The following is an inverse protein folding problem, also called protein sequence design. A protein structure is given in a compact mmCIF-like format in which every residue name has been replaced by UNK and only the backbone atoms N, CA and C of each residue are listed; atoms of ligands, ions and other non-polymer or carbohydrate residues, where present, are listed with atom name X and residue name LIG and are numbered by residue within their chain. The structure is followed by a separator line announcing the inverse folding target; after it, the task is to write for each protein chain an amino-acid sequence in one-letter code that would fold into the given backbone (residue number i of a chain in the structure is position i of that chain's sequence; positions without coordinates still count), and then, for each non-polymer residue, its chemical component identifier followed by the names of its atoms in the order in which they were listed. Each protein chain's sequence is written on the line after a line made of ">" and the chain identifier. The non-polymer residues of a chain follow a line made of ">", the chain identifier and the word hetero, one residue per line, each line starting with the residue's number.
data_IF_573446152838
#
_entry.id   IF_573446152838
#
_cell.length_a   1.000
_cell.length_b   1.000
_cell.length_c   1.000
_cell.angle_alpha   90.00
_cell.angle_beta   90.00
_cell.angle_gamma   90.00
#
_symmetry.space_group_name_H-M   'P 1'
#
loop_
_entity.id
_entity.type
_entity.pdbx_description
1 polymer ?
#
# COMPACT_ATOMS: atom_id res chain seq x y z
N UNK A 1 8.50 12.29 -13.81
CA UNK A 1 7.77 11.78 -13.54
C UNK A 1 6.49 12.15 -13.06
N UNK A 2 5.31 11.16 -12.89
CA UNK A 2 4.19 11.23 -12.64
C UNK A 2 4.20 11.83 -11.19
N UNK A 3 3.42 12.88 -10.60
CA UNK A 3 3.74 13.39 -9.29
C UNK A 3 3.14 12.11 -8.22
N UNK A 4 2.40 11.52 -8.11
CA UNK A 4 1.97 10.53 -7.45
C UNK A 4 3.18 9.07 -7.12
N UNK A 5 4.06 9.35 -8.03
CA UNK A 5 5.26 8.74 -7.95
C UNK A 5 6.34 8.96 -7.23
N UNK A 6 6.26 10.41 -6.64
CA UNK A 6 7.24 11.49 -6.32
C UNK A 6 6.58 11.49 -4.98
N UNK A 7 5.38 11.42 -4.51
CA UNK A 7 5.20 11.88 -3.50
C UNK A 7 4.99 10.76 -2.67
N UNK A 8 5.60 10.85 -1.46
CA UNK A 8 5.95 9.87 -0.38
C UNK A 8 5.88 10.09 0.87
N UNK A 9 5.21 8.95 1.89
CA UNK A 9 5.21 9.85 3.31
C UNK A 9 6.66 9.93 3.62
N UNK A 10 7.19 10.92 4.23
CA UNK A 10 8.13 10.99 4.97
C UNK A 10 8.98 9.85 5.61
N UNK A 11 10.04 9.21 5.89
CA UNK A 11 10.55 8.47 6.50
C UNK A 11 10.50 7.99 7.96
N UNK A 12 10.03 9.17 8.54
CA UNK A 12 9.82 9.14 9.84
C UNK A 12 8.19 8.76 10.35
N UNK A 13 7.31 9.13 8.94
CA UNK A 13 5.74 8.90 9.29
C UNK A 13 5.85 7.25 8.86
N UNK A 14 4.77 6.48 9.58
CA UNK A 14 4.67 5.17 8.94
C UNK A 14 2.94 5.18 9.57
N UNK A 15 2.00 5.08 8.20
CA UNK A 15 0.90 4.91 8.65
C UNK A 15 0.26 4.07 9.27
N UNK A 16 -0.40 3.06 9.87
CA UNK A 16 -1.15 1.94 10.23
C UNK A 16 -1.40 0.89 8.95
N UNK A 17 -1.80 0.29 8.87
CA UNK A 17 -1.96 -1.13 8.33
C UNK A 17 -3.33 -0.84 7.48
N UNK A 18 -3.95 -0.36 8.18
CA UNK A 18 -5.48 -0.27 7.95
C UNK A 18 -5.51 1.44 7.99
N UNK A 19 -4.70 1.96 7.18
CA UNK A 19 -4.73 3.56 7.32
C UNK A 19 -5.79 4.24 6.25
N UNK A 20 -6.64 4.61 6.66
CA UNK A 20 -8.10 5.65 5.66
C UNK A 20 -7.28 6.92 5.46
N UNK A 21 -7.07 6.94 4.35
CA UNK A 21 -6.63 8.79 3.80
C UNK A 21 -7.63 9.49 3.87
N UNK A 22 -7.61 10.80 4.38
CA UNK A 22 -8.78 11.43 4.38
C UNK A 22 -8.76 12.24 5.94
N UNK A 23 -9.82 13.67 6.28
CA UNK A 23 -10.11 13.74 7.16
C UNK A 23 -10.97 13.36 8.16
N UNK A 24 -10.20 11.92 8.68
CA UNK A 24 -10.96 11.23 9.65
C UNK A 24 -10.17 11.13 10.84
N UNK A 25 -10.77 11.42 12.32
CA UNK A 25 -10.02 11.70 13.17
C UNK A 25 -10.27 10.00 13.60
N UNK A 26 -8.24 9.68 14.07
CA UNK A 26 -8.10 8.33 14.58
C UNK A 26 -8.91 8.47 16.21
N UNK A 27 -9.63 7.37 16.14
CA UNK A 27 -10.09 6.90 17.67
C UNK A 27 -9.29 5.59 17.96
N UNK A 28 -9.35 5.15 18.97
CA UNK A 28 -8.83 4.07 19.85
C UNK A 28 -9.95 3.11 19.35
N UNK A 29 -9.34 1.62 19.47
CA UNK A 29 -10.34 0.62 19.15
C UNK A 29 -11.54 0.84 20.76
N UNK A 30 -12.94 0.20 19.83
CA UNK A 30 -13.78 0.32 20.96
C UNK A 30 -13.96 -0.56 22.43
N UNK A 31 -12.88 -1.75 22.25
CA UNK A 31 -12.85 -2.79 23.27
C UNK A 31 -12.05 -2.12 23.82
N UNK A 32 -11.41 -1.25 23.84
CA UNK A 32 -9.74 -0.47 24.57
C UNK A 32 -10.08 -0.69 25.95
N UNK A 33 -11.30 -0.53 26.70
CA UNK A 33 -11.01 -1.05 28.36
C UNK A 33 -10.85 -1.80 28.06
N UNK A 34 -11.03 -2.79 27.80
CA UNK A 34 -11.06 -4.78 27.90
C UNK A 34 -9.75 -4.70 27.84
N UNK A 35 -9.30 -4.27 26.96
CA UNK A 35 -7.23 -4.93 26.96
C UNK A 35 -6.57 -4.69 28.02
N UNK A 36 -5.35 -5.39 27.67
CA UNK A 36 -4.51 -5.47 28.77
C UNK A 36 -3.69 -4.49 28.51
N UNK A 37 -2.37 -4.27 30.04
CA UNK A 37 -1.60 -3.23 29.76
C UNK A 37 -0.99 -3.09 28.33
N UNK A 38 -0.34 -4.09 27.50
CA UNK A 38 0.27 -3.89 27.29
C UNK A 38 -0.28 -3.44 25.08
N UNK A 39 -1.66 -4.18 25.50
CA UNK A 39 -2.50 -4.50 24.23
C UNK A 39 -2.58 -2.70 24.18
N UNK A 40 -3.38 -2.07 25.13
CA UNK A 40 -3.41 -0.77 25.61
C UNK A 40 -2.39 0.23 25.14
N UNK A 41 -1.27 -0.15 25.53
CA UNK A 41 -0.10 0.54 25.05
C UNK A 41 0.49 0.43 23.55
N UNK A 42 0.04 -0.46 22.80
CA UNK A 42 0.08 -0.90 21.28
C UNK A 42 -1.50 -0.24 20.59
N UNK A 43 -2.51 0.30 21.34
CA UNK A 43 -3.27 0.66 20.53
C UNK A 43 -3.65 2.38 20.89
N UNK A 44 -2.89 3.09 21.72
CA UNK A 44 -2.19 4.49 22.05
C UNK A 44 -1.27 4.73 20.84
N UNK A 45 0.19 3.59 20.64
CA UNK A 45 1.11 3.63 19.80
C UNK A 45 0.14 3.78 18.01
N UNK A 46 -0.22 3.06 17.69
CA UNK A 46 -1.32 2.64 16.95
C UNK A 46 -1.79 4.21 16.39
N UNK A 47 -3.23 4.59 17.76
CA UNK A 47 -3.61 5.84 17.17
C UNK A 47 -2.59 7.03 17.21
N UNK A 48 -1.52 7.02 17.85
CA UNK A 48 -0.59 8.06 17.73
C UNK A 48 0.13 8.02 16.07
N UNK A 49 0.44 7.20 15.66
CA UNK A 49 0.99 7.07 14.12
C UNK A 49 0.24 7.42 13.55
N UNK A 50 -1.16 7.08 13.88
CA UNK A 50 -2.30 7.78 12.25
C UNK A 50 -2.24 9.11 12.77
N UNK A 51 -2.52 9.58 14.27
CA UNK A 51 -2.58 11.06 14.15
C UNK A 51 -1.68 12.28 14.02
N UNK A 52 -0.13 11.73 13.84
CA UNK A 52 0.88 12.01 13.01
C UNK A 52 0.96 12.11 11.47
N UNK A 53 0.19 10.52 10.64
CA UNK A 53 0.10 10.86 9.16
C UNK A 53 -1.45 11.62 9.18
N UNK A 54 -2.17 11.67 9.98
CA UNK A 54 -3.70 12.95 9.41
C UNK A 54 -2.68 14.37 9.76
N UNK A 55 -2.25 14.76 10.69
CA UNK A 55 -1.29 16.12 10.81
C UNK A 55 -0.61 16.27 9.10
N UNK A 56 0.12 15.51 9.03
CA UNK A 56 0.88 15.61 7.59
C UNK A 56 0.03 16.05 6.37
N UNK A 57 -1.43 14.73 6.37
CA UNK A 57 -1.84 15.03 5.36
C UNK A 57 -2.41 16.36 5.20
N UNK A 58 -3.19 16.59 6.74
CA UNK A 58 -3.48 18.11 6.59
C UNK A 58 -2.31 19.46 6.21
N UNK A 59 -1.18 19.27 6.64
CA UNK A 59 -0.26 19.99 6.58
C UNK A 59 0.13 20.35 4.52
N UNK A 60 -0.18 19.06 4.28
CA UNK A 60 0.24 18.60 2.74
C UNK A 60 -0.76 19.44 1.85
N UNK A 61 -2.05 19.08 2.55
CA UNK A 61 -3.29 20.06 2.05
C UNK A 61 -3.46 21.14 1.84
N UNK A 62 -2.83 21.61 3.04
CA UNK A 62 -2.80 23.64 3.16
C UNK A 62 -1.56 23.72 2.43
N UNK A 63 -0.47 23.45 2.09
CA UNK A 63 0.83 23.61 1.76
C UNK A 63 1.23 23.48 0.38
N UNK A 64 0.56 22.17 -0.05
CA UNK A 64 0.79 21.79 -1.70
C UNK A 64 -0.80 20.93 -1.89
N UNK A 65 -1.90 21.19 -2.33
CA UNK A 65 -2.89 20.98 -2.59
C UNK A 65 -2.43 19.68 -3.79
N UNK A 66 -2.17 20.07 -4.62
CA UNK A 66 -1.65 19.30 -5.90
C UNK A 66 -0.52 18.02 -5.22
N UNK A 67 0.33 18.07 -4.55
CA UNK A 67 1.09 16.70 -3.86
C UNK A 67 0.08 15.96 -2.97
N UNK A 68 -0.76 16.48 -2.14
CA UNK A 68 -2.48 16.31 -1.11
C UNK A 68 -3.07 15.50 -2.37
N UNK A 69 -3.43 15.86 -3.78
CA UNK A 69 -4.27 15.22 -4.32
C UNK A 69 -3.54 13.71 -4.89
N UNK A 70 -2.61 14.38 -5.28
CA UNK A 70 -1.57 12.77 -5.52
C UNK A 70 -1.22 12.01 -4.65
N UNK A 71 -1.35 11.75 -3.69
CA UNK A 71 -1.08 11.00 -2.38
C UNK A 71 -2.91 10.64 -1.92
N UNK A 72 -3.55 11.41 -2.14
CA UNK A 72 -4.69 10.70 -1.85
C UNK A 72 -5.92 10.04 -3.11
N UNK A 73 -6.17 10.61 -4.09
CA UNK A 73 -6.94 10.27 -5.19
C UNK A 73 -6.64 9.31 -6.12
N UNK A 74 -4.92 8.63 -6.40
CA UNK A 74 -4.50 7.62 -7.03
C UNK A 74 -4.74 6.42 -6.23
N UNK A 75 -5.40 5.41 -6.88
CA UNK A 75 -5.67 4.06 -6.64
C UNK A 75 -4.18 3.23 -6.42
N UNK A 76 -4.09 2.55 -5.35
CA UNK A 76 -2.73 2.44 -4.54
C UNK A 76 -2.41 1.48 -5.57
N UNK A 77 -3.44 0.31 -6.70
CA UNK A 77 -2.86 -0.46 -7.40
C UNK A 77 -2.34 0.48 -8.79
N UNK A 78 -2.69 1.79 -9.56
CA UNK A 78 -1.74 2.20 -10.18
C UNK A 78 -0.78 3.11 -9.56
N UNK A 79 -0.67 3.24 -8.60
CA UNK A 79 0.80 3.15 -7.91
C UNK A 79 1.30 2.26 -7.93
N UNK A 80 1.46 1.21 -7.48
CA UNK A 80 1.79 -0.42 -7.68
C UNK A 80 2.42 -0.46 -9.57
N UNK A 81 1.60 -0.91 -10.06
CA UNK A 81 1.74 -1.28 -11.01
C UNK A 81 3.12 -0.37 -11.82
N UNK A 82 3.01 1.19 -11.37
CA UNK A 82 4.22 2.11 -12.10
C UNK A 82 5.46 1.71 -11.09
N UNK A 83 5.54 1.45 -9.79
CA UNK A 83 7.36 1.11 -8.94
C UNK A 83 7.45 -0.26 -9.01
N UNK A 84 6.17 -1.44 -9.70
CA UNK A 84 6.43 -2.76 -9.57
C UNK A 84 7.07 -2.86 -10.92
N UNK A 85 6.68 -2.20 -12.15
CA UNK A 85 7.28 -2.37 -13.77
C UNK A 85 8.70 -2.30 -13.79
N UNK A 86 9.23 -1.64 -12.86
CA UNK A 86 10.40 -0.92 -13.03
C UNK A 86 11.30 -1.97 -12.29
N UNK A 87 10.84 -2.85 -10.85
CA UNK A 87 11.26 -3.42 -10.64
C UNK A 87 11.21 -4.92 -10.76
N UNK A 88 10.74 -5.62 -12.33
CA UNK A 88 10.90 -6.69 -12.56
C UNK A 88 11.66 -7.80 -12.29
N UNK A 89 13.06 -7.07 -12.64
CA UNK A 89 14.10 -7.71 -12.69
C UNK A 89 14.62 -8.51 -11.63
N UNK A 90 13.99 -7.78 -9.90
CA UNK A 90 13.97 -7.98 -8.78
C UNK A 90 13.03 -9.29 -8.10
N UNK A 91 11.97 -8.66 -8.28
CA UNK A 91 11.15 -8.86 -7.88
C UNK A 91 9.97 -9.96 -8.69
N UNK A 92 10.42 -10.37 -9.80
CA UNK A 92 9.84 -10.87 -10.98
C UNK A 92 8.43 -10.14 -11.47
N UNK A 93 7.69 -10.72 -12.32
CA UNK A 93 6.47 -10.42 -13.28
C UNK A 93 5.18 -10.86 -11.81
N UNK A 94 5.53 -11.43 -11.19
CA UNK A 94 4.05 -11.62 -10.16
C UNK A 94 3.20 -10.51 -9.72
N UNK A 95 4.06 -9.72 -8.72
CA UNK A 95 3.43 -8.68 -8.32
C UNK A 95 2.78 -7.25 -9.31
N UNK A 96 3.38 -7.13 -10.48
CA UNK A 96 3.34 -6.64 -11.84
C UNK A 96 1.72 -7.29 -12.19
N UNK A 97 1.07 -8.27 -11.74
CA UNK A 97 0.23 -9.05 -12.56
C UNK A 97 -0.78 -9.26 -11.52
N UNK A 98 -0.42 -8.73 -10.49
CA UNK A 98 -1.40 -8.21 -9.33
C UNK A 98 -1.93 -7.21 -9.43
N UNK A 99 -1.26 -5.76 -9.35
CA UNK A 99 -1.47 -4.80 -9.64
C UNK A 99 -2.78 -4.42 -10.56
N UNK A 100 -2.08 -5.42 -12.15
CA UNK A 100 -3.11 -5.14 -13.38
C UNK A 100 -4.58 -5.43 -13.12
N UNK A 101 -4.30 -7.11 -12.49
CA UNK A 101 -5.78 -7.56 -12.06
C UNK A 101 -6.64 -6.51 -11.28
N UNK A 102 -5.99 -5.78 -10.11
CA UNK A 102 -6.47 -5.01 -9.21
C UNK A 102 -7.05 -3.93 -10.14
N UNK A 103 -6.39 -3.60 -10.82
CA UNK A 103 -6.98 -2.26 -11.81
C UNK A 103 -7.73 -2.69 -12.57
N UNK A 104 -8.02 -4.07 -13.42
CA UNK A 104 -9.39 -4.36 -14.20
C UNK A 104 -10.33 -4.48 -13.44
N UNK A 105 -10.15 -4.94 -11.92
CA UNK A 105 -11.27 -5.26 -10.97
C UNK A 105 -12.34 -3.54 -11.05
N UNK A 106 -10.92 -2.83 -10.50
CA UNK A 106 -11.44 -1.48 -10.24
C UNK A 106 -11.61 -0.18 -11.68
N UNK A 107 -11.40 -0.81 -12.66
CA UNK A 107 -11.79 0.22 -13.71
C UNK A 107 -12.25 1.16 -13.98
N UNK A 108 -13.75 0.57 -13.63
CA UNK A 108 -14.83 1.33 -13.99
C UNK A 108 -15.46 2.45 -12.79
N UNK A 109 -14.78 2.14 -11.56
CA UNK A 109 -14.54 2.84 -10.33
C UNK A 109 -13.48 4.31 -10.33
N UNK A 110 -12.36 3.91 -11.18
CA UNK A 110 -11.70 4.69 -11.70
C UNK A 110 -12.01 5.82 -12.60
N UNK A 111 -12.91 5.85 -13.00
CA UNK A 111 -13.71 6.74 -13.68
C UNK A 111 -13.22 6.86 -15.37
N UNK A 112 -12.61 5.59 -15.72
CA UNK A 112 -11.90 5.68 -17.13
C UNK A 112 -13.56 5.20 -18.06
N UNK A 113 -13.08 5.61 -19.52
CA UNK A 113 -14.19 5.53 -20.59
C UNK A 113 -13.57 3.86 -21.06
N UNK A 114 -15.08 3.16 -21.49
CA UNK A 114 -14.69 2.13 -22.30
C UNK A 114 -14.23 0.78 -21.43
N UNK A 115 -13.78 -0.60 -21.95
CA UNK A 115 -14.00 -2.02 -21.63
C UNK A 115 -12.21 -1.38 -21.26
N UNK A 116 -11.81 -2.58 -20.34
CA UNK A 116 -10.67 -2.68 -19.87
C UNK A 116 -9.90 -3.08 -20.90
N UNK A 117 -8.78 -3.00 -21.50
CA UNK A 117 -8.34 -2.90 -23.24
C UNK A 117 -7.61 -4.52 -22.87
N UNK A 118 -7.23 -5.15 -21.88
CA UNK A 118 -6.66 -6.69 -21.66
C UNK A 118 -7.72 -7.61 -21.12
N UNK A 119 -7.85 -8.41 -21.85
CA UNK A 119 -8.98 -9.53 -21.18
C UNK A 119 -8.28 -10.41 -20.52
N UNK A 120 -8.18 -10.66 -19.05
CA UNK A 120 -7.95 -11.36 -18.46
C UNK A 120 -9.13 -12.42 -17.92
N UNK A 121 -8.60 -13.72 -18.28
CA UNK A 121 -9.84 -14.55 -18.63
C UNK A 121 -9.43 -15.07 -16.59
N UNK A 122 -10.89 -15.91 -16.39
CA UNK A 122 -11.30 -16.65 -15.41
C UNK A 122 -9.79 -17.73 -14.88
N UNK A 123 -9.75 -18.21 -15.71
CA UNK A 123 -8.14 -19.07 -15.71
C UNK A 123 -7.36 -18.13 -15.12
N UNK A 124 -6.69 -17.81 -16.12
CA UNK A 124 -5.43 -16.33 -15.85
C UNK A 124 -5.73 -16.03 -14.58
N UNK A 125 -6.86 -15.38 -13.75
CA UNK A 125 -7.24 -14.99 -12.42
C UNK A 125 -6.85 -16.23 -11.41
N UNK A 126 -7.39 -17.60 -12.02
CA UNK A 126 -7.28 -18.82 -10.81
C UNK A 126 -5.73 -19.21 -10.45
N UNK A 127 -4.96 -19.22 -12.16
CA UNK A 127 -3.60 -19.23 -11.77
C UNK A 127 -2.71 -18.39 -11.23
N UNK A 128 -2.97 -17.27 -11.74
CA UNK A 128 -2.32 -15.98 -11.08
C UNK A 128 -2.38 -16.20 -9.28
N UNK A 129 -3.91 -16.75 -8.51
CA UNK A 129 -3.89 -16.65 -7.51
C UNK A 129 -2.55 -17.93 -6.49
N UNK A 130 -2.57 -18.61 -7.60
CA UNK A 130 -1.54 -19.65 -6.70
C UNK A 130 -0.30 -19.17 -6.94
N UNK A 131 0.24 -18.62 -8.26
CA UNK A 131 1.48 -17.62 -8.14
C UNK A 131 1.96 -16.93 -7.31
N UNK A 132 0.57 -16.05 -6.66
CA UNK A 132 0.86 -14.77 -5.75
C UNK A 132 1.24 -15.92 -4.54
N UNK A 133 0.28 -16.78 -3.87
CA UNK A 133 0.10 -17.27 -2.96
C UNK A 133 2.44 -17.75 -2.70
N UNK A 134 2.33 -18.37 -3.81
CA UNK A 134 3.99 -18.96 -3.80
C UNK A 134 4.97 -17.73 -3.68
N UNK A 135 4.54 -16.18 -4.34
CA UNK A 135 5.73 -15.32 -4.25
C UNK A 135 5.45 -14.81 -2.77
N UNK A 136 4.20 -14.66 -1.91
CA UNK A 136 3.98 -13.81 -0.62
C UNK A 136 5.52 -15.27 0.05
N UNK A 137 4.76 -16.37 -0.14
CA UNK A 137 5.58 -17.41 0.85
C UNK A 137 7.44 -17.69 0.52
N UNK A 138 7.84 -17.01 -1.23
CA UNK A 138 8.91 -16.63 -1.02
C UNK A 138 9.87 -15.00 -0.37
N UNK A 139 8.91 -13.99 -1.19
CA UNK A 139 8.67 -12.88 -0.03
C UNK A 139 9.32 -13.28 1.46
N UNK A 140 8.51 -13.47 1.82
CA UNK A 140 7.88 -13.82 3.47
C UNK A 140 9.75 -14.52 3.67
N UNK A 141 9.86 -15.64 3.19
CA UNK A 141 11.42 -16.19 3.47
C UNK A 141 12.48 -15.56 3.35
N UNK A 142 12.85 -14.51 1.97
CA UNK A 142 13.75 -13.48 1.87
C UNK A 142 13.58 -12.58 2.94
N UNK A 143 12.92 -12.24 3.67
CA UNK A 143 13.26 -11.25 4.46
C UNK A 143 13.42 -11.71 5.56
N UNK A 144 13.11 -12.51 5.94
CA UNK A 144 13.57 -13.54 7.38
C UNK A 144 15.05 -13.86 6.92
N UNK A 145 15.25 -13.79 6.21
CA UNK A 145 17.09 -14.47 5.44
C UNK A 145 17.86 -13.06 6.09
N UNK A 146 17.13 -12.11 5.39
CA UNK A 146 17.76 -10.36 5.05
C UNK A 146 18.43 -10.09 6.99
N UNK A 147 17.02 -10.29 7.57
CA UNK A 147 17.22 -9.98 8.64
C UNK A 147 17.71 -10.98 9.87
N UNK A 148 18.04 -12.14 9.00
CA UNK A 148 19.05 -13.06 10.10
C UNK A 148 20.43 -12.67 9.59
N UNK A 149 21.02 -12.16 8.32
CA UNK A 149 22.03 -11.80 7.62
C UNK A 149 22.58 -10.10 7.97
N UNK A 150 21.33 -9.37 8.78
CA UNK A 150 21.68 -7.98 8.34
C UNK A 150 21.78 -7.18 7.03
N UNK A 151 21.35 -7.65 6.21
CA UNK A 151 21.44 -7.36 5.03
C UNK A 151 20.30 -6.44 4.34
N UNK A 152 20.71 -5.99 3.30
CA UNK A 152 19.45 -5.17 2.73
C UNK A 152 19.20 -5.73 1.13
N UNK A 153 18.48 -4.88 0.51
CA UNK A 153 17.50 -5.13 -0.41
C UNK A 153 18.77 -5.85 -1.52
N UNK A 154 20.13 -5.12 -1.37
CA UNK A 154 20.91 -5.38 -2.46
C UNK A 154 21.99 -6.36 -2.37
N UNK A 155 22.24 -6.65 -0.93
CA UNK A 155 23.10 -8.09 -0.33
C UNK A 155 23.96 -7.43 0.55
#
# INVERSE_FOLDING_TARGET
>A
MPPFMQVQWPSFISPPEDYKIGMVAPELPRNFGEMDPDEKSFAISERDKALLSKCYEAALAKRHLGSYLALARVDPAVRHLFTLAENTYKDGIVPLRDALIQISRTWGRMGFEGPWPYAVSDDDVLRHTVELARYEDWRKLKSYTQELLQSDEDG
#
